data_IF_662455671099
#
_entry.id   IF_662455671099
#
_cell.length_a   1.000
_cell.length_b   1.000
_cell.length_c   1.000
_cell.angle_alpha   90.00
_cell.angle_beta   90.00
_cell.angle_gamma   90.00
#
_symmetry.space_group_name_H-M   'P 1'
#
loop_
_entity.id
_entity.type
_entity.pdbx_description
1 polymer ?
#
# COMPACT_ATOMS: atom_id res chain seq x y z
N UNK A 1 -4.06 25.28 5.36
CA UNK A 1 -5.19 24.40 5.04
C UNK A 1 -5.57 23.18 5.67
N UNK A 2 -6.70 22.65 6.00
CA UNK A 2 -6.82 21.39 6.83
C UNK A 2 -7.87 20.54 6.01
N UNK A 3 -6.88 19.29 5.84
CA UNK A 3 -7.66 18.46 5.14
C UNK A 3 -9.04 18.12 6.05
N UNK A 4 -9.93 17.37 5.25
CA UNK A 4 -11.11 17.01 6.64
C UNK A 4 -11.19 15.26 6.26
N UNK A 5 -11.09 14.40 6.72
CA UNK A 5 -11.47 13.42 6.89
C UNK A 5 -12.71 12.87 6.08
N UNK A 6 -12.82 12.24 4.75
CA UNK A 6 -14.03 12.33 4.09
C UNK A 6 -15.26 11.70 5.15
N UNK A 7 -14.86 10.92 6.01
CA UNK A 7 -15.64 9.87 6.81
C UNK A 7 -14.99 9.99 8.28
N UNK A 8 -15.13 11.13 8.99
CA UNK A 8 -14.49 11.39 10.13
C UNK A 8 -15.64 10.75 11.56
N UNK A 9 -16.86 10.45 10.84
CA UNK A 9 -17.74 9.64 11.94
C UNK A 9 -18.40 8.08 11.93
N UNK A 10 -17.65 7.35 10.47
CA UNK A 10 -17.08 6.31 10.20
C UNK A 10 -16.30 5.84 10.93
N UNK A 11 -14.77 5.90 9.78
CA UNK A 11 -14.18 5.44 10.04
C UNK A 11 -12.42 5.89 9.56
N UNK A 12 -11.32 5.67 10.16
CA UNK A 12 -9.90 6.61 9.66
C UNK A 12 -9.44 6.50 8.36
N UNK A 13 -8.41 7.25 7.83
CA UNK A 13 -7.45 7.76 7.43
C UNK A 13 -6.65 6.33 7.17
N UNK A 14 -6.35 5.45 6.67
CA UNK A 14 -5.84 3.83 7.04
C UNK A 14 -4.58 4.44 6.17
N UNK A 15 -4.39 5.13 4.73
CA UNK A 15 -2.87 5.38 3.89
C UNK A 15 -3.10 6.66 3.23
N UNK A 16 -2.51 7.15 2.78
CA UNK A 16 -1.60 8.29 2.22
C UNK A 16 -0.44 8.19 1.17
N UNK A 17 -1.27 8.94 -0.20
CA UNK A 17 0.06 8.71 -0.98
C UNK A 17 -0.19 10.17 -2.09
N UNK A 18 0.97 10.72 -1.70
CA UNK A 18 1.05 12.51 -2.74
C UNK A 18 1.42 11.31 -4.29
N UNK A 19 1.20 12.13 -5.24
CA UNK A 19 1.40 11.93 -6.52
C UNK A 19 1.43 13.53 -7.08
N UNK A 20 3.00 13.78 -6.92
CA UNK A 20 3.51 15.05 -7.50
C UNK A 20 3.39 14.98 -9.54
N UNK A 21 3.29 14.36 -10.32
CA UNK A 21 2.73 14.64 -11.39
C UNK A 21 1.34 15.10 -11.87
N UNK A 22 0.40 15.07 -10.48
CA UNK A 22 -0.88 15.78 -10.62
C UNK A 22 -1.34 16.44 -9.41
N UNK A 23 -0.13 16.88 -8.62
CA UNK A 23 -0.05 17.81 -7.48
C UNK A 23 -1.58 17.09 -6.45
N UNK A 24 -1.69 16.00 -6.26
CA UNK A 24 -3.11 15.25 -5.60
C UNK A 24 -2.32 14.13 -4.34
N UNK A 25 -2.90 14.73 -3.39
CA UNK A 25 -2.87 13.69 -2.26
C UNK A 25 -3.90 12.90 -2.66
N UNK A 26 -3.69 11.68 -2.77
CA UNK A 26 -5.13 10.19 -2.35
C UNK A 26 -4.87 9.70 -0.44
N UNK A 27 -6.42 9.27 -0.24
CA UNK A 27 -6.17 8.80 0.88
C UNK A 27 -7.32 7.53 0.67
N UNK A 28 -6.93 6.17 1.22
CA UNK A 28 -7.59 5.20 1.70
C UNK A 28 -8.35 5.22 2.94
N UNK A 29 -9.23 4.68 2.62
CA UNK A 29 -10.38 4.46 3.75
C UNK A 29 -10.79 3.23 3.79
N UNK A 30 -11.55 3.07 5.16
CA UNK A 30 -12.36 1.81 5.22
C UNK A 30 -13.62 1.54 3.96
N UNK A 31 -14.21 2.82 4.00
CA UNK A 31 -15.50 2.61 2.71
C UNK A 31 -15.05 3.21 0.68
N UNK A 32 -13.68 3.49 0.92
CA UNK A 32 -13.39 4.03 -0.26
C UNK A 32 -11.83 4.98 -0.44
N UNK A 33 -11.73 5.37 -1.73
CA UNK A 33 -10.47 6.10 -1.89
C UNK A 33 -10.67 7.73 -2.48
N UNK A 34 -10.03 8.20 -1.79
CA UNK A 34 -10.30 9.60 -1.69
C UNK A 34 -9.16 10.61 -2.15
N UNK A 35 -9.20 11.75 -3.22
CA UNK A 35 -8.65 12.66 -3.47
C UNK A 35 -8.45 13.97 -3.53
N UNK A 36 -7.40 14.93 -2.87
CA UNK A 36 -7.73 16.29 -3.05
C UNK A 36 -6.49 16.73 -4.15
N UNK A 37 -6.96 17.76 -4.98
CA UNK A 37 -5.58 18.55 -5.65
C UNK A 37 -5.21 19.58 -4.55
N UNK A 38 -3.82 19.90 -4.75
CA UNK A 38 -3.10 20.70 -3.60
C UNK A 38 -2.53 21.81 -4.48
N UNK A 39 -3.14 22.85 -5.09
CA UNK A 39 -2.75 23.81 -5.92
C UNK A 39 -2.29 24.59 -4.90
N UNK A 40 -0.63 24.95 -5.21
CA UNK A 40 0.21 25.91 -4.40
C UNK A 40 0.49 25.63 -3.42
N UNK A 41 1.62 24.80 -2.77
CA UNK A 41 1.34 25.18 -0.85
C UNK A 41 1.75 26.21 -0.61
N UNK A 42 2.30 27.06 -1.12
CA UNK A 42 2.83 28.52 -0.60
C UNK A 42 1.77 29.41 -0.56
N UNK A 43 0.52 29.20 -0.66
CA UNK A 43 -0.76 30.06 -0.56
C UNK A 43 -2.42 29.81 -0.16
N UNK A 44 -2.33 28.84 0.59
CA UNK A 44 -3.16 28.42 1.26
C UNK A 44 -3.68 29.36 2.45
N UNK A 45 -4.58 29.96 3.01
CA UNK A 45 -5.11 30.41 4.07
C UNK A 45 -5.06 29.29 5.22
N UNK A 46 -4.47 29.22 6.34
CA UNK A 46 -4.21 28.26 7.66
C UNK A 46 -5.93 28.05 7.97
N UNK A 47 -6.59 28.57 7.84
CA UNK A 47 -7.73 28.46 8.10
C UNK A 47 -9.13 28.06 7.18
N UNK A 48 -9.04 27.36 6.22
CA UNK A 48 -9.98 26.48 5.22
C UNK A 48 -9.80 25.37 5.37
N UNK A 49 -10.81 24.87 6.08
CA UNK A 49 -11.02 23.38 5.96
C UNK A 49 -11.54 22.67 4.24
N UNK A 50 -10.59 21.74 3.94
CA UNK A 50 -11.34 21.32 3.00
C UNK A 50 -11.72 19.86 2.42
N UNK A 51 -12.75 19.65 1.80
CA UNK A 51 -13.35 18.19 1.97
C UNK A 51 -12.78 17.38 1.01
N UNK A 52 -12.79 16.18 0.15
CA UNK A 52 -12.39 15.50 -0.56
C UNK A 52 -12.66 16.24 -1.92
N UNK A 53 -12.16 16.47 -3.09
CA UNK A 53 -12.32 16.70 -4.26
C UNK A 53 -13.29 15.35 -4.91
N UNK A 54 -12.54 14.63 -4.96
CA UNK A 54 -13.38 13.05 -5.51
C UNK A 54 -13.13 12.28 -4.59
N UNK A 55 -14.02 11.23 -5.09
CA UNK A 55 -14.06 9.51 -4.75
C UNK A 55 -14.10 8.91 -5.81
N UNK A 56 -12.48 8.02 -5.60
CA UNK A 56 -12.48 7.02 -6.54
C UNK A 56 -12.58 5.69 -6.66
N UNK A 57 -14.18 5.04 -6.48
CA UNK A 57 -14.46 3.85 -6.63
C UNK A 57 -13.56 2.85 -7.40
N UNK A 58 -12.81 1.85 -6.97
CA UNK A 58 -12.30 0.86 -6.74
C UNK A 58 -12.93 -0.45 -7.12
N UNK A 59 -12.75 -1.15 -7.99
CA UNK A 59 -14.04 -2.78 -8.76
C UNK A 59 -13.83 -3.36 -7.57
N UNK A 60 -13.96 -3.96 -6.74
CA UNK A 60 -13.86 -4.74 -5.22
C UNK A 60 -14.76 -5.73 -5.81
N UNK A 61 -14.32 -7.09 -4.63
CA UNK A 61 -15.51 -8.08 -5.01
C UNK A 61 -15.99 -7.97 -3.65
N UNK A 62 -15.41 -7.47 -2.40
CA UNK A 62 -15.72 -7.47 -0.77
C UNK A 62 -16.06 -5.73 -0.80
N UNK A 63 -16.60 -6.42 0.41
CA UNK A 63 -16.62 -4.47 1.22
C UNK A 63 -15.74 -3.90 1.25
N UNK A 64 -15.40 -2.43 0.55
CA UNK A 64 -14.67 -1.53 0.64
C UNK A 64 -13.72 -1.69 2.19
N UNK A 65 -12.04 -2.39 2.32
CA UNK A 65 -11.42 -1.35 3.05
C UNK A 65 -10.00 -1.39 2.35
N UNK A 66 -9.72 0.00 2.68
CA UNK A 66 -8.30 0.11 1.78
C UNK A 66 -7.19 0.54 2.44
N UNK A 67 -6.83 -0.02 2.99
CA UNK A 67 -5.56 -0.47 3.95
C UNK A 67 -3.94 -0.27 3.64
N UNK A 68 -3.59 -0.41 1.87
CA UNK A 68 -2.25 -0.43 1.47
C UNK A 68 -2.45 0.78 0.07
N UNK A 69 -1.83 1.52 0.17
CA UNK A 69 -1.91 2.68 -1.35
C UNK A 69 -0.41 3.38 -1.29
N UNK A 70 -0.20 2.57 -2.83
CA UNK A 70 1.39 3.22 -3.10
C UNK A 70 1.50 4.26 -4.55
N UNK A 71 3.10 4.56 -4.65
CA UNK A 71 3.03 4.90 -5.94
C UNK A 71 3.57 4.37 -6.93
N UNK A 72 2.89 3.47 -7.46
CA UNK A 72 4.17 2.53 -8.79
C UNK A 72 4.77 3.40 -9.96
N UNK A 73 4.39 4.16 -10.53
CA UNK A 73 4.42 5.02 -11.25
C UNK A 73 4.74 6.41 -11.21
N UNK A 74 4.74 7.58 -11.76
CA UNK A 74 3.93 8.75 -11.54
C UNK A 74 2.56 9.02 -12.65
N UNK A 75 1.93 7.73 -12.90
CA UNK A 75 1.28 7.25 -13.23
C UNK A 75 0.09 6.29 -12.16
N UNK A 76 0.87 5.55 -12.28
CA UNK A 76 0.44 4.18 -11.27
C UNK A 76 0.27 4.55 -10.15
N UNK A 77 -1.17 3.89 -9.78
CA UNK A 77 -1.14 3.38 -8.08
C UNK A 77 -1.69 2.40 -7.87
N UNK A 78 -1.45 1.55 -6.80
CA UNK A 78 -1.02 0.35 -6.09
C UNK A 78 -2.20 0.47 -4.86
N UNK A 79 -3.06 -0.17 -5.24
CA UNK A 79 -4.19 -0.28 -4.39
C UNK A 79 -4.23 -1.26 -3.49
N UNK A 80 -4.58 -1.99 -2.29
CA UNK A 80 -4.66 -3.10 -1.56
C UNK A 80 -6.39 -2.90 -0.81
N UNK A 81 -7.09 -3.52 -0.63
CA UNK A 81 -8.14 -3.83 0.07
C UNK A 81 -8.30 -5.15 0.67
N UNK A 82 -8.21 -4.86 1.60
CA UNK A 82 -8.69 -5.96 3.35
C UNK A 82 -9.66 -7.04 2.11
N UNK A 83 -9.26 -8.43 2.13
CA UNK A 83 -10.64 -9.60 1.95
C UNK A 83 -9.92 -9.92 1.10
N UNK A 84 -9.93 -8.92 -0.20
CA UNK A 84 -9.83 -9.27 -1.85
C UNK A 84 -9.20 -9.96 -2.34
N UNK A 85 -8.12 -10.49 -1.49
CA UNK A 85 -7.15 -11.87 -1.57
C UNK A 85 -6.28 -10.80 -3.31
N UNK A 86 -6.64 -9.99 -3.89
CA UNK A 86 -5.72 -9.43 -4.79
C UNK A 86 -5.09 -7.92 -4.53
N UNK A 87 -4.09 -7.54 -5.27
CA UNK A 87 -4.08 -5.84 -4.95
C UNK A 87 -3.75 -5.56 -5.95
N UNK A 88 -4.39 -4.35 -6.53
CA UNK A 88 -4.76 -3.35 -7.80
C UNK A 88 -3.93 -2.59 -8.17
N UNK A 89 -3.79 -2.81 -9.52
CA UNK A 89 -3.33 -1.38 -9.92
C UNK A 89 -3.95 -1.13 -11.01
N UNK A 90 -3.93 0.88 -10.70
CA UNK A 90 -5.12 1.40 -11.72
C UNK A 90 -3.60 2.78 -12.23
N UNK A 91 -4.86 3.40 -13.17
CA UNK A 91 -3.97 4.26 -13.98
C UNK A 91 -4.86 5.76 -13.14
N UNK A 92 -4.07 6.85 -12.94
CA UNK A 92 -4.57 7.75 -12.12
C UNK A 92 -5.15 8.94 -13.42
N UNK A 93 -4.11 9.12 -14.66
CA UNK A 93 -4.60 9.57 -15.69
C UNK A 93 -5.35 9.57 -15.84
N UNK A 94 -6.39 8.38 -16.14
CA UNK A 94 -7.70 8.15 -16.55
C UNK A 94 -8.57 8.56 -15.28
N UNK A 95 -8.65 9.23 -14.01
CA UNK A 95 -9.31 9.43 -12.89
C UNK A 95 -9.36 10.97 -13.54
N UNK A 96 -8.42 11.38 -14.32
CA UNK A 96 -8.29 12.98 -14.36
C UNK A 96 -9.13 13.16 -15.42
N UNK A 97 -8.95 12.22 -16.52
CA UNK A 97 -9.83 12.15 -17.46
C UNK A 97 -11.16 11.87 -17.38
N UNK A 98 -11.41 11.24 -16.36
CA UNK A 98 -13.10 10.78 -16.14
C UNK A 98 -13.68 12.08 -15.15
N UNK A 99 -12.71 12.56 -14.53
CA UNK A 99 -13.27 13.56 -13.77
C UNK A 99 -13.57 14.36 -14.28
N UNK A 100 -12.94 15.44 -15.65
CA UNK A 100 -13.18 16.74 -16.86
C UNK A 100 -14.29 16.06 -17.10
N UNK A 101 -15.14 14.80 -17.40
CA UNK A 101 -16.74 14.25 -17.96
C UNK A 101 -17.75 14.32 -16.92
N UNK A 102 -17.50 14.54 -15.39
CA UNK A 102 -18.48 14.52 -14.81
C UNK A 102 -19.04 15.80 -14.96
N UNK A 103 -21.02 15.54 -14.58
CA UNK A 103 -21.48 16.89 -14.57
C UNK A 103 -21.45 17.20 -13.12
N UNK A 104 -21.82 18.96 -12.89
CA UNK A 104 -21.63 19.50 -11.67
C UNK A 104 -22.24 18.74 -10.84
N UNK A 105 -21.97 18.17 -9.56
CA UNK A 105 -22.33 17.69 -8.61
C UNK A 105 -22.01 15.94 -8.43
N UNK A 106 -21.58 15.87 -9.17
CA UNK A 106 -20.82 14.10 -9.10
C UNK A 106 -19.19 14.29 -8.66
N UNK A 107 -18.97 13.52 -7.78
CA UNK A 107 -17.77 13.45 -7.36
C UNK A 107 -17.01 12.43 -7.17
N UNK A 108 -18.07 11.05 -8.17
CA UNK A 108 -17.47 9.80 -7.78
C UNK A 108 -16.71 9.25 -9.24
N UNK A 109 -15.48 8.70 -9.25
CA UNK A 109 -14.83 7.95 -10.52
C UNK A 109 -14.76 6.73 -10.51
N UNK A 110 -15.46 5.65 -11.31
CA UNK A 110 -15.06 4.02 -10.97
C UNK A 110 -13.30 4.44 -11.66
N UNK A 111 -12.87 3.32 -11.05
CA UNK A 111 -11.38 2.96 -12.12
C UNK A 111 -11.49 1.98 -13.30
N UNK A 112 -10.92 1.86 -14.23
CA UNK A 112 -10.63 0.46 -14.61
C UNK A 112 -8.90 0.13 -14.00
N UNK A 113 -9.07 -1.41 -13.47
CA UNK A 113 -7.82 -2.16 -13.24
C UNK A 113 -6.98 -2.17 -14.65
N UNK A 114 -5.72 -1.83 -14.56
CA UNK A 114 -4.37 -2.36 -15.39
C UNK A 114 -3.82 -3.04 -14.99
N UNK A 115 -3.85 -3.53 -13.33
CA UNK A 115 -2.92 -4.65 -12.99
C UNK A 115 -3.34 -5.38 -11.71
N UNK A 116 -3.71 -6.66 -11.62
CA UNK A 116 -3.85 -7.69 -10.41
C UNK A 116 -2.88 -8.40 -10.11
N UNK A 117 -2.59 -8.21 -9.26
CA UNK A 117 -1.16 -9.05 -8.26
C UNK A 117 -1.83 -10.21 -7.29
N UNK A 118 -1.67 -11.59 -7.50
CA UNK A 118 -2.23 -12.25 -6.73
C UNK A 118 -1.44 -12.29 -4.94
N UNK A 119 -2.28 -11.53 -4.04
CA UNK A 119 -2.18 -11.92 -3.05
C UNK A 119 -2.33 -12.92 -1.97
N UNK A 120 -2.04 -12.65 -0.70
CA UNK A 120 -3.39 -13.67 0.26
C UNK A 120 -4.32 -12.98 0.60
N UNK A 121 -5.32 -14.01 0.57
CA UNK A 121 -7.03 -13.39 1.20
C UNK A 121 -6.93 -13.23 3.27
N UNK A 122 -7.20 -11.70 3.48
CA UNK A 122 -6.69 -12.37 4.77
C UNK A 122 -8.02 -10.89 5.58
N UNK A 123 -9.08 -10.92 6.51
CA UNK A 123 -9.19 -9.93 7.48
C UNK A 123 -8.67 -9.22 7.86
N UNK A 124 -7.46 -9.23 8.03
CA UNK A 124 -6.16 -8.37 9.12
C UNK A 124 -6.00 -7.29 8.33
N UNK A 125 -6.36 -5.94 8.95
CA UNK A 125 -6.19 -5.12 8.52
C UNK A 125 -5.10 -4.02 8.99
N UNK A 126 -4.19 -2.97 8.15
CA UNK A 126 -3.11 -2.49 8.81
C UNK A 126 -1.96 -3.40 8.19
N UNK A 127 -1.96 -3.76 6.98
CA UNK A 127 -1.01 -4.53 6.07
C UNK A 127 -1.07 -3.69 4.87
N UNK A 128 0.06 -2.53 4.91
CA UNK A 128 0.56 -1.59 3.85
C UNK A 128 1.08 -2.51 2.71
N UNK A 129 0.64 -1.83 1.75
CA UNK A 129 1.31 -1.82 0.36
C UNK A 129 2.62 -0.89 0.46
N UNK A 130 3.87 -1.62 -0.55
CA UNK A 130 4.62 -0.48 -0.94
C UNK A 130 5.10 -1.20 -2.35
N UNK A 131 4.99 0.23 -3.01
CA UNK A 131 6.16 0.02 -4.24
C UNK A 131 7.08 0.93 -4.48
N UNK A 132 8.26 0.41 -4.80
CA UNK A 132 9.64 1.32 -5.71
C UNK A 132 9.26 1.52 -6.92
N UNK A 133 8.74 3.28 -7.62
CA UNK A 133 8.99 3.82 -8.63
C UNK A 133 10.22 3.40 -9.72
N UNK A 134 11.36 3.51 -8.94
CA UNK A 134 12.37 3.31 -9.97
C UNK A 134 13.28 1.74 -10.00
N UNK A 135 12.81 0.79 -9.33
CA UNK A 135 12.62 -0.42 -9.53
C UNK A 135 11.37 -0.85 -9.97
N UNK A 136 10.44 -0.16 -10.50
CA UNK A 136 9.08 -1.01 -10.90
C UNK A 136 8.53 -2.19 -10.04
N UNK A 137 9.05 -2.34 -8.68
CA UNK A 137 8.71 -3.50 -7.67
C UNK A 137 7.39 -2.71 -6.63
N UNK A 138 6.54 -4.22 -5.98
CA UNK A 138 5.52 -4.28 -5.00
C UNK A 138 6.38 -5.03 -4.23
N UNK A 139 5.96 -4.29 -2.95
CA UNK A 139 6.09 -5.58 -1.75
C UNK A 139 5.10 -5.27 -1.04
N UNK A 140 5.03 -6.86 -0.05
CA UNK A 140 3.71 -6.35 0.42
C UNK A 140 3.81 -7.43 1.70
N UNK A 141 3.88 -7.61 3.11
CA UNK A 141 3.33 -8.51 3.66
C UNK A 141 2.14 -9.52 3.81
N UNK A 142 1.96 -10.19 5.31
CA UNK A 142 1.10 -10.78 5.15
C UNK A 142 0.86 -10.81 6.66
N UNK A 143 -0.10 -11.25 6.80
CA UNK A 143 -1.21 -12.01 8.08
C UNK A 143 -0.03 -13.11 8.94
N UNK A 144 0.81 -14.21 8.30
CA UNK A 144 1.29 -15.66 8.01
C UNK A 144 3.09 -15.07 8.76
N UNK A 145 3.26 -14.10 8.20
CA UNK A 145 4.88 -13.55 8.73
C UNK A 145 5.50 -13.33 7.73
N UNK A 146 4.76 -13.18 5.85
CA UNK A 146 5.33 -13.57 5.10
C UNK A 146 5.60 -12.24 4.31
N UNK A 147 6.59 -12.41 3.07
CA UNK A 147 6.74 -11.32 2.32
C UNK A 147 6.72 -11.52 0.67
N UNK A 148 5.43 -10.91 0.14
CA UNK A 148 4.93 -10.91 -1.30
C UNK A 148 6.01 -10.03 -2.09
N UNK A 149 6.84 -10.32 -3.29
CA UNK A 149 7.86 -9.39 -4.05
C UNK A 149 7.03 -9.66 -5.35
N UNK A 150 6.91 -8.44 -6.02
CA UNK A 150 6.93 -8.47 -7.40
C UNK A 150 8.00 -7.16 -8.28
N UNK A 151 8.06 -7.96 -9.41
CA UNK A 151 8.82 -7.39 -10.50
C UNK A 151 7.57 -6.95 -11.65
N UNK A 152 7.47 -5.61 -11.77
CA UNK A 152 6.06 -5.14 -12.85
C UNK A 152 7.22 -4.82 -13.83
N UNK A 153 8.64 -4.64 -14.36
CA UNK A 153 9.41 -3.80 -14.96
C UNK A 153 8.97 -4.46 -16.36
N UNK A 154 8.79 -5.35 -16.72
CA UNK A 154 8.35 -6.00 -17.84
C UNK A 154 6.65 -4.72 -18.46
N UNK A 155 6.02 -5.01 -17.56
CA UNK A 155 4.76 -5.03 -17.53
C UNK A 155 4.22 -3.31 -17.92
N UNK A 156 4.79 -2.34 -17.20
CA UNK A 156 5.50 -0.74 -16.87
C UNK A 156 6.15 -0.28 -18.52
N UNK A 157 7.45 -1.54 -18.79
CA UNK A 157 7.70 -0.82 -20.10
C UNK A 157 7.50 -1.56 -21.26
N UNK A 158 6.14 -2.12 -21.49
CA UNK A 158 5.44 -2.60 -22.64
C UNK A 158 4.00 -1.32 -22.34
N UNK A 159 4.02 -1.09 -21.71
CA UNK A 159 2.71 -0.01 -21.22
C UNK A 159 2.07 -1.18 -21.06
N UNK A 160 1.71 -2.25 -20.38
CA UNK A 160 0.72 -3.34 -20.56
C UNK A 160 -0.94 -2.80 -20.05
N UNK A 161 -2.07 -2.46 -20.87
CA UNK A 161 -3.52 -1.69 -20.85
C UNK A 161 -3.75 -2.86 -19.79
N UNK A 162 -3.59 -4.31 -19.79
CA UNK A 162 -4.61 -4.56 -18.66
C UNK A 162 -3.54 -6.34 -18.53
N UNK A 163 -3.08 -6.43 -17.23
CA UNK A 163 -2.10 -7.66 -16.48
C UNK A 163 -2.65 -8.29 -15.46
N UNK A 164 -1.73 -9.04 -15.22
CA UNK A 164 -1.93 -10.26 -13.86
C UNK A 164 -0.46 -10.92 -13.45
N UNK A 165 0.01 -10.68 -12.49
CA UNK A 165 1.21 -10.69 -12.17
C UNK A 165 0.98 -12.13 -10.72
N UNK A 166 1.71 -13.03 -10.82
CA UNK A 166 2.20 -13.34 -9.94
C UNK A 166 3.49 -12.77 -8.68
N UNK A 167 3.83 -13.11 -7.62
CA UNK A 167 4.59 -12.62 -7.24
C UNK A 167 5.82 -13.34 -7.57
N UNK A 168 6.96 -13.01 -7.79
CA UNK A 168 8.81 -13.38 -8.22
C UNK A 168 8.93 -14.36 -7.02
N UNK A 169 8.80 -13.25 -5.89
CA UNK A 169 9.59 -14.30 -4.42
C UNK A 169 8.39 -14.48 -3.41
N UNK A 170 8.53 -15.22 -2.64
CA UNK A 170 7.51 -15.11 -0.68
C UNK A 170 8.68 -15.37 -0.57
N UNK A 171 8.76 -14.14 0.86
CA UNK A 171 9.70 -14.60 1.56
C UNK A 171 8.72 -15.13 2.95
N UNK A 172 9.48 -16.07 3.51
CA UNK A 172 8.86 -16.86 4.86
C UNK A 172 9.42 -16.03 6.05
N UNK A 173 8.64 -15.83 7.11
CA UNK A 173 9.32 -15.62 8.49
C UNK A 173 10.56 -16.15 8.84
N UNK A 174 11.86 -15.32 9.43
CA UNK A 174 13.36 -16.04 9.14
C UNK A 174 13.13 -16.19 10.56
N UNK A 175 13.90 -17.71 10.71
CA UNK A 175 14.56 -18.35 11.74
C UNK A 175 14.84 -17.50 12.47
N UNK A 176 14.56 -16.59 14.11
CA UNK A 176 15.02 -15.96 15.04
C UNK A 176 15.75 -16.53 15.81
N UNK A 177 16.99 -16.90 15.50
CA UNK A 177 18.14 -17.44 16.47
C UNK A 177 18.60 -16.78 17.70
N UNK A 178 18.34 -16.38 19.10
CA UNK A 178 18.94 -15.24 19.96
C UNK A 178 20.70 -16.23 20.14
N UNK A 179 21.58 -14.93 19.97
CA UNK A 179 22.85 -15.52 20.29
C UNK A 179 23.47 -15.00 21.33
N UNK A 180 23.55 -16.07 22.14
CA UNK A 180 24.11 -15.99 23.45
C UNK A 180 24.34 -16.98 24.20
N UNK A 181 25.07 -16.97 25.40
CA UNK A 181 25.56 -18.37 26.35
C UNK A 181 25.16 -17.60 27.77
N UNK A 182 24.14 -16.79 28.06
CA UNK A 182 23.47 -16.71 29.48
C UNK A 182 22.12 -16.32 29.64
N UNK A 183 21.80 -17.09 30.44
CA UNK A 183 20.44 -17.85 31.46
C UNK A 183 19.57 -16.55 30.77
N UNK A 184 19.79 -15.41 30.79
CA UNK A 184 18.85 -14.28 30.18
C UNK A 184 18.08 -14.33 28.91
N UNK A 185 19.08 -14.98 28.08
CA UNK A 185 19.04 -15.22 27.09
C UNK A 185 18.46 -16.61 26.43
N UNK A 186 18.01 -17.37 27.77
CA UNK A 186 16.52 -18.73 27.56
C UNK A 186 14.99 -17.55 27.95
N UNK A 187 15.06 -17.03 28.36
CA UNK A 187 13.71 -15.97 28.79
C UNK A 187 13.42 -15.70 27.46
N UNK A 188 14.47 -14.68 27.08
CA UNK A 188 14.34 -13.86 25.82
C UNK A 188 14.18 -14.98 24.41
N UNK A 189 14.75 -16.16 24.30
CA UNK A 189 14.68 -17.24 23.49
C UNK A 189 13.24 -17.90 23.49
N UNK A 190 12.61 -17.98 24.59
CA UNK A 190 11.41 -18.09 24.90
C UNK A 190 10.45 -17.32 24.76
N UNK A 191 10.67 -16.02 25.06
CA UNK A 191 9.79 -14.84 24.33
C UNK A 191 10.29 -14.53 22.93
N UNK A 192 10.74 -15.21 22.38
CA UNK A 192 10.95 -15.03 20.61
C UNK A 192 10.43 -16.08 20.04
N UNK A 193 10.12 -17.17 20.45
CA UNK A 193 10.78 -18.64 20.18
C UNK A 193 9.34 -19.41 20.49
N UNK A 194 9.20 -18.91 21.73
CA UNK A 194 7.50 -20.02 22.41
C UNK A 194 6.93 -19.44 21.65
N UNK A 195 5.88 -20.43 20.66
CA UNK A 195 4.79 -20.21 20.13
C UNK A 195 4.22 -19.02 19.54
N UNK A 196 5.07 -18.46 18.93
CA UNK A 196 4.34 -17.32 18.57
C UNK A 196 3.53 -17.50 17.05
N UNK A 197 2.63 -17.85 16.81
CA UNK A 197 1.89 -17.60 15.12
C UNK A 197 2.89 -16.44 14.51
N UNK A 198 3.32 -16.43 13.32
CA UNK A 198 3.76 -15.67 12.51
C UNK A 198 3.68 -14.44 12.87
N UNK A 199 4.54 -13.33 12.72
CA UNK A 199 3.78 -11.91 12.88
C UNK A 199 3.19 -11.36 12.20
N UNK A 200 2.27 -10.56 11.88
CA UNK A 200 1.55 -9.80 10.62
C UNK A 200 2.86 -8.79 10.25
N UNK A 201 3.10 -8.93 8.95
CA UNK A 201 3.88 -7.66 8.64
C UNK A 201 3.36 -6.53 8.24
N UNK A 202 3.10 -5.77 8.90
CA UNK A 202 2.26 -4.48 8.77
C UNK A 202 3.24 -3.26 7.72
N UNK A 203 4.20 -3.35 7.56
CA UNK A 203 4.88 -2.69 6.22
C UNK A 203 6.10 -3.49 6.45
N UNK A 204 6.83 -3.07 4.72
CA UNK A 204 8.12 -3.02 3.67
C UNK A 204 8.52 -2.48 3.18
N UNK A 205 9.64 -2.11 3.08
CA UNK A 205 10.15 -1.36 2.29
C UNK A 205 11.60 -2.11 1.65
N UNK A 206 11.83 -1.67 -0.06
CA UNK A 206 12.81 -1.70 -0.43
C UNK A 206 14.04 -0.95 -0.72
N UNK A 207 15.57 -0.49 -0.35
CA UNK A 207 16.27 0.25 -0.57
C UNK A 207 16.51 0.72 -2.17
N UNK A 208 16.65 1.69 -2.40
CA UNK A 208 16.76 2.60 -3.09
C UNK A 208 17.34 2.20 -4.92
N UNK A 209 18.12 0.69 -4.45
CA UNK A 209 19.27 0.05 -5.56
C UNK A 209 18.36 -1.21 -5.09
N UNK A 210 17.71 -1.83 -4.72
CA UNK A 210 17.13 -3.16 -4.62
C UNK A 210 18.06 -3.95 -3.85
N UNK A 211 18.78 -3.53 -3.16
CA UNK A 211 20.16 -4.54 -2.40
C UNK A 211 19.35 -5.20 -0.99
N UNK A 212 18.64 -3.87 -0.24
CA UNK A 212 18.11 -4.56 1.21
C UNK A 212 16.61 -4.44 0.69
N UNK A 213 16.07 -5.38 2.03
CA UNK A 213 14.56 -5.21 1.92
C UNK A 213 14.48 -5.03 3.78
N UNK A 214 12.98 -4.06 4.00
CA UNK A 214 13.52 -4.53 5.17
C UNK A 214 11.84 -4.68 5.62
N UNK A 215 11.53 -5.27 6.73
CA UNK A 215 10.36 -5.40 7.01
C UNK A 215 10.00 -5.01 8.73
N UNK A 216 8.56 -4.45 9.01
CA UNK A 216 8.22 -4.21 10.75
C UNK A 216 7.02 -5.19 10.70
N UNK A 217 6.86 -5.62 12.07
CA UNK A 217 6.14 -6.48 12.52
C UNK A 217 4.71 -6.14 13.77
N UNK A 218 3.65 -6.40 13.93
CA UNK A 218 2.78 -6.19 15.29
C UNK A 218 3.45 -6.61 16.34
N UNK A 219 4.74 -7.22 16.43
CA UNK A 219 5.33 -7.82 17.79
C UNK A 219 6.55 -7.20 17.96
N UNK A 220 6.39 -5.97 17.06
CA UNK A 220 7.53 -4.64 17.34
C UNK A 220 9.33 -5.29 16.52
N UNK A 221 9.20 -6.02 16.06
CA UNK A 221 10.47 -6.78 15.50
C UNK A 221 10.51 -6.19 14.26
N UNK A 222 11.80 -5.75 13.39
CA UNK A 222 12.30 -4.83 12.21
C UNK A 222 13.06 -6.29 11.98
N UNK A 223 13.00 -6.64 10.16
CA UNK A 223 13.69 -7.80 9.69
C UNK A 223 14.39 -6.79 8.64
N UNK A 224 15.87 -6.91 8.12
CA UNK A 224 16.35 -6.36 7.45
C UNK A 224 17.21 -7.49 6.40
N UNK A 225 16.62 -8.01 5.37
CA UNK A 225 17.13 -8.91 4.44
C UNK A 225 18.33 -8.18 3.16
N UNK A 226 19.29 -8.48 3.08
CA UNK A 226 20.34 -8.41 1.88
C UNK A 226 20.10 -9.26 0.95
N UNK A 227 19.82 -9.31 -0.48
CA UNK A 227 19.56 -9.80 -1.78
C UNK A 227 20.98 -9.73 -1.85
N UNK A 228 21.33 -11.44 -1.76
CA UNK A 228 22.14 -12.01 -2.61
C UNK A 228 22.41 -11.86 -3.78
N UNK A 229 22.40 -11.28 -5.10
CA UNK A 229 23.00 -11.07 -6.51
C UNK A 229 23.33 -12.96 -6.84
#
# INVERSE_FOLDING_TARGET
MRLVCPRANLNPVLNLVFLPKFDVLLAGCEDGVFSWNLPEFRKEKLNEERIADLEIKIPTRCEPCFDGLAKLTEQLVVVKCVEEGEIYVFDYAQVVQRSKRLSSGKKLVTVELRGQLRWQTTDEIYINVTARPGLNAVVCGDNEGTIWLYDLQKQIDEDARRFKAKPVKILEWPECSIGGSKDEDVQLKESITSGFKNPVVNTTDLSHDGQYLVAVTDNNLVCIWKFSG
#
